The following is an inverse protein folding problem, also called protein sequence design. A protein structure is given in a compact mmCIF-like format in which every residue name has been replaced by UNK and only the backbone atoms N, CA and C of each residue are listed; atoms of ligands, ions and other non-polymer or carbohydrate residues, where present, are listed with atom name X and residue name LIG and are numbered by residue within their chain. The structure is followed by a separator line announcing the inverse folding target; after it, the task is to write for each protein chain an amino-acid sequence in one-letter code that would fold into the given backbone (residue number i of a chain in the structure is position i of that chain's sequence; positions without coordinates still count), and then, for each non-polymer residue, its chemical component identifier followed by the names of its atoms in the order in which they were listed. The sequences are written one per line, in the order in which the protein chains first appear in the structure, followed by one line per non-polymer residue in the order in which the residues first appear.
data_IF_523338826912
#
_entry.id   IF_523338826912
#
_cell.length_a   1.000
_cell.length_b   1.000
_cell.length_c   1.000
_cell.angle_alpha   90.00
_cell.angle_beta   90.00
_cell.angle_gamma   90.00
#
_symmetry.space_group_name_H-M   'P 1'
#
loop_
_entity.id
_entity.type
_entity.pdbx_description
1 polymer ?
#
# COMPACT_ATOMS: atom_id res chain seq x y z
N UNK A 1 8.77 -4.36 36.66
CA UNK A 1 7.65 -5.21 35.96
C UNK A 1 6.62 -5.03 34.98
N UNK A 2 7.10 -5.35 33.87
CA UNK A 2 6.28 -6.01 32.38
C UNK A 2 6.91 -6.19 31.82
N UNK A 3 6.82 -7.21 31.48
CA UNK A 3 7.49 -7.78 30.60
C UNK A 3 7.02 -7.99 29.14
N UNK A 4 7.26 -7.16 28.45
CA UNK A 4 6.42 -7.18 26.96
C UNK A 4 7.66 -7.76 26.02
N UNK A 5 7.19 -8.86 25.96
CA UNK A 5 7.91 -9.79 24.51
C UNK A 5 7.23 -11.25 24.25
N UNK A 6 5.99 -11.56 25.12
CA UNK A 6 5.38 -12.93 24.67
C UNK A 6 3.93 -12.58 24.19
N UNK A 7 3.10 -11.73 24.87
CA UNK A 7 1.74 -11.56 24.86
C UNK A 7 0.96 -11.16 23.83
N UNK A 8 1.79 -11.04 22.35
CA UNK A 8 0.86 -10.15 21.02
C UNK A 8 0.57 -11.65 19.93
N UNK A 9 0.70 -12.72 20.55
CA UNK A 9 0.52 -13.92 19.76
C UNK A 9 -1.47 -14.08 20.10
N UNK A 10 -1.70 -13.42 20.93
CA UNK A 10 -3.34 -13.88 21.41
C UNK A 10 -4.28 -13.13 21.14
N UNK A 11 -3.68 -11.36 20.84
CA UNK A 11 -4.83 -10.63 21.11
C UNK A 11 -5.52 -10.48 19.52
N UNK A 12 -6.99 -10.59 19.93
CA UNK A 12 -8.06 -11.02 18.95
C UNK A 12 -9.09 -10.11 19.52
N UNK A 13 -9.98 -8.44 18.41
CA UNK A 13 -10.51 -8.70 18.98
C UNK A 13 -12.24 -8.63 18.27
N UNK A 14 -11.74 -10.16 17.14
CA UNK A 14 -13.11 -11.03 16.38
C UNK A 14 -14.40 -11.18 17.42
N UNK A 15 -15.39 -10.20 16.86
CA UNK A 15 -16.95 -10.68 17.59
C UNK A 15 -16.65 -9.34 18.45
N UNK A 16 -15.92 -8.34 19.03
CA UNK A 16 -16.01 -7.48 20.30
C UNK A 16 -16.70 -6.07 19.47
N UNK A 17 -17.40 -5.78 20.19
CA UNK A 17 -18.45 -4.31 19.59
C UNK A 17 -17.11 -3.67 20.02
N UNK A 18 -16.35 -3.21 19.10
CA UNK A 18 -15.65 -2.01 19.09
C UNK A 18 -16.35 -0.19 19.39
N UNK A 19 -15.87 0.78 20.05
CA UNK A 19 -16.38 1.81 19.78
C UNK A 19 -16.50 3.11 18.53
N UNK A 20 -15.64 2.11 17.97
CA UNK A 20 -15.07 2.78 16.24
C UNK A 20 -14.80 1.68 15.30
N UNK A 21 -15.18 2.25 13.63
CA UNK A 21 -14.99 1.52 13.11
C UNK A 21 -13.22 1.81 12.34
N UNK A 22 -12.66 0.59 12.04
CA UNK A 22 -11.33 0.93 11.93
C UNK A 22 -10.77 0.26 10.78
N UNK A 23 -10.85 1.21 9.62
CA UNK A 23 -10.45 1.49 7.95
C UNK A 23 -8.92 1.81 7.35
N UNK A 24 -8.52 0.97 6.23
CA UNK A 24 -7.68 1.33 5.67
C UNK A 24 -7.99 2.23 4.88
N UNK A 25 -7.11 3.29 4.71
CA UNK A 25 -7.17 4.53 3.81
C UNK A 25 -6.22 4.17 2.73
N UNK A 26 -5.34 2.85 2.59
CA UNK A 26 -4.38 2.33 1.69
C UNK A 26 -3.07 2.88 1.90
N UNK A 27 -2.19 2.86 0.88
CA UNK A 27 -0.94 3.19 0.53
C UNK A 27 -0.32 1.68 -0.08
N UNK A 28 -0.41 0.62 0.87
CA UNK A 28 -0.44 -0.72 0.34
C UNK A 28 -1.51 -1.44 1.34
N UNK A 29 -1.04 -3.09 1.18
CA UNK A 29 -2.50 -3.59 1.59
C UNK A 29 -1.67 -4.03 3.30
N UNK A 30 -0.66 -3.43 3.70
CA UNK A 30 -0.13 -3.70 5.17
C UNK A 30 -1.39 -3.15 6.48
N UNK A 31 -2.36 -2.24 6.46
CA UNK A 31 -3.05 -1.98 7.45
C UNK A 31 -4.45 -2.68 7.14
N UNK A 32 -4.55 -3.12 6.01
CA UNK A 32 -6.00 -3.87 6.01
C UNK A 32 -5.37 -5.60 6.49
N UNK A 33 -4.26 -6.20 6.39
CA UNK A 33 -3.84 -6.91 6.71
C UNK A 33 -4.18 -6.88 8.28
N UNK A 34 -2.87 -5.87 8.72
CA UNK A 34 -3.07 -6.18 10.45
C UNK A 34 -4.02 -6.06 11.05
N UNK A 35 -5.21 -5.24 10.15
CA UNK A 35 -6.58 -4.95 11.09
C UNK A 35 -7.34 -6.09 10.63
N UNK A 36 -7.08 -7.13 10.00
CA UNK A 36 -7.62 -8.66 9.86
C UNK A 36 -7.43 -9.08 11.09
N UNK A 37 -5.84 -9.72 10.91
CA UNK A 37 -5.15 -10.20 12.15
C UNK A 37 -5.50 -9.79 13.59
N UNK A 38 -5.86 -8.82 14.02
CA UNK A 38 -6.46 -7.90 15.14
C UNK A 38 -8.06 -8.46 15.17
N UNK A 39 -8.82 -8.88 14.32
CA UNK A 39 -10.02 -8.90 14.23
C UNK A 39 -10.82 -7.75 14.27
N UNK A 40 -10.02 -6.47 13.94
CA UNK A 40 -10.70 -5.45 14.10
C UNK A 40 -11.15 -5.31 12.38
N UNK A 41 -10.83 -5.84 11.23
CA UNK A 41 -11.91 -5.32 9.86
C UNK A 41 -12.86 -5.84 9.79
N UNK A 42 -13.80 -5.23 9.73
CA UNK A 42 -15.15 -6.50 9.64
C UNK A 42 -15.81 -6.09 8.24
N UNK A 43 -15.28 -5.55 7.61
CA UNK A 43 -15.93 -5.24 6.26
C UNK A 43 -14.36 -5.12 5.20
N UNK A 44 -14.95 -5.15 3.53
CA UNK A 44 -13.68 -4.82 3.19
C UNK A 44 -13.87 -3.29 1.92
N UNK A 45 -12.95 -2.72 2.00
CA UNK A 45 -12.99 -1.13 1.18
C UNK A 45 -12.12 -1.30 -0.04
N UNK A 46 -12.15 -0.24 -0.78
CA UNK A 46 -11.94 -0.19 -2.17
C UNK A 46 -9.60 0.33 -2.34
N UNK A 47 -9.55 0.39 -0.88
CA UNK A 47 -8.23 0.79 -0.40
C UNK A 47 -7.49 -0.19 0.22
N UNK A 48 -8.68 -1.38 0.15
CA UNK A 48 -7.50 -2.38 1.59
C UNK A 48 -6.27 -2.92 0.62
N UNK A 49 -6.52 -3.08 -0.55
CA UNK A 49 -5.93 -3.95 -1.25
C UNK A 49 -5.27 -3.28 -2.68
N UNK A 50 -5.39 -2.11 -2.81
CA UNK A 50 -5.11 -1.44 -4.02
C UNK A 50 -3.87 -0.50 -3.52
N UNK A 51 -2.69 -0.68 -4.09
CA UNK A 51 -1.69 0.65 -3.75
C UNK A 51 -2.48 1.85 -4.05
N UNK A 52 -2.68 2.90 -3.67
CA UNK A 52 -2.90 3.96 -3.52
C UNK A 52 -2.78 5.25 -3.31
N UNK A 53 -2.68 5.98 -3.60
CA UNK A 53 -1.85 7.69 -3.45
C UNK A 53 -2.75 8.55 -2.84
N UNK A 54 -2.26 9.40 -1.54
CA UNK A 54 -3.11 10.47 -0.80
C UNK A 54 -3.91 11.02 -1.53
N UNK A 55 -3.27 12.14 -2.48
CA UNK A 55 -4.13 12.62 -3.58
C UNK A 55 -5.03 12.00 -4.14
N UNK A 56 -4.78 10.71 -4.43
CA UNK A 56 -5.85 9.83 -5.09
C UNK A 56 -7.07 9.64 -4.36
N UNK A 57 -6.70 9.53 -2.82
CA UNK A 57 -7.71 9.49 -1.70
C UNK A 57 -8.22 10.68 -1.70
N UNK A 58 -7.68 11.72 -1.78
CA UNK A 58 -8.15 13.29 -2.04
C UNK A 58 -9.42 13.55 -2.96
N UNK A 59 -9.06 12.82 -3.94
CA UNK A 59 -9.69 12.89 -5.12
C UNK A 59 -10.81 12.37 -5.10
N UNK A 60 -11.03 10.81 -4.27
CA UNK A 60 -12.31 10.27 -4.50
C UNK A 60 -12.89 10.77 -3.47
N UNK A 61 -12.44 11.32 -2.48
CA UNK A 61 -13.29 11.71 -1.16
C UNK A 61 -14.11 12.89 -1.85
N UNK A 62 -13.61 13.90 -2.67
CA UNK A 62 -13.82 14.97 -3.59
C UNK A 62 -15.29 14.72 -4.40
N UNK A 63 -14.96 13.85 -5.22
CA UNK A 63 -15.11 13.78 -6.68
C UNK A 63 -16.20 11.96 -6.56
N UNK A 64 -15.91 11.30 -5.70
CA UNK A 64 -16.13 9.83 -5.77
C UNK A 64 -15.22 9.08 -6.79
N UNK A 65 -15.85 7.74 -7.01
CA UNK A 65 -14.80 7.15 -7.63
C UNK A 65 -14.84 6.93 -9.01
N UNK A 66 -15.89 8.04 -9.71
CA UNK A 66 -16.05 7.57 -11.34
C UNK A 66 -15.06 7.18 -12.19
N UNK A 67 -13.64 8.85 -11.68
CA UNK A 67 -12.96 8.73 -12.81
C UNK A 67 -11.77 8.16 -11.71
N UNK A 68 -10.44 8.41 -12.72
CA UNK A 68 -9.33 7.76 -12.21
C UNK A 68 -8.90 6.66 -10.88
N UNK A 69 -10.13 6.14 -10.47
CA UNK A 69 -9.47 4.59 -9.24
C UNK A 69 -9.49 3.60 -10.76
N UNK A 70 -9.82 3.00 -12.39
CA UNK A 70 -9.37 2.31 -12.34
C UNK A 70 -8.77 2.52 -13.59
N UNK A 71 -7.97 1.98 -14.41
CA UNK A 71 -6.21 2.18 -15.68
C UNK A 71 -7.39 3.06 -16.37
N UNK A 72 -6.48 3.91 -16.81
CA UNK A 72 -6.98 4.61 -18.40
C UNK A 72 -6.90 3.69 -19.37
N UNK A 73 -8.61 4.43 -19.85
CA UNK A 73 -9.31 3.48 -21.13
C UNK A 73 -10.28 2.76 -20.36
N UNK A 74 -11.11 2.41 -21.94
CA UNK A 74 -12.53 1.18 -21.32
C UNK A 74 -11.93 -0.05 -20.82
N UNK A 75 -12.27 -1.19 -20.39
CA UNK A 75 -12.10 -2.46 -20.65
C UNK A 75 -11.76 -3.04 -21.51
N UNK A 76 -11.28 -4.38 -22.08
CA UNK A 76 -10.79 -4.51 -21.10
C UNK A 76 -9.14 -4.04 -20.91
N UNK A 77 -8.47 -3.60 -19.63
CA UNK A 77 -7.62 -2.66 -19.09
C UNK A 77 -6.52 -3.90 -19.71
N UNK A 78 -5.37 -3.23 -19.93
CA UNK A 78 -3.91 -3.57 -20.09
C UNK A 78 -3.22 -4.40 -18.43
N UNK A 79 -2.87 -5.24 -18.32
CA UNK A 79 -2.00 -5.68 -17.47
C UNK A 79 -0.26 -5.06 -17.53
N UNK A 80 0.11 -4.91 -16.48
CA UNK A 80 1.63 -4.71 -16.72
C UNK A 80 2.57 -5.51 -15.96
N UNK A 81 3.80 -5.99 -16.33
CA UNK A 81 4.04 -7.20 -15.28
C UNK A 81 5.42 -6.69 -15.07
N UNK A 82 5.88 -6.82 -13.82
CA UNK A 82 6.79 -6.37 -13.43
C UNK A 82 7.37 -7.07 -12.28
N UNK A 83 8.49 -7.64 -12.92
CA UNK A 83 9.14 -8.51 -11.86
C UNK A 83 8.03 -9.97 -11.94
N UNK A 84 7.44 -10.21 -10.48
CA UNK A 84 7.24 -11.42 -10.61
C UNK A 84 5.45 -10.87 -10.41
N UNK A 85 4.96 -9.85 -10.60
CA UNK A 85 3.79 -8.92 -10.43
C UNK A 85 2.89 -8.79 -11.55
N UNK A 86 2.09 -9.13 -11.65
CA UNK A 86 0.48 -8.54 -12.63
C UNK A 86 -0.19 -7.62 -12.20
N UNK A 87 0.48 -6.06 -12.86
CA UNK A 87 -0.31 -5.07 -11.88
C UNK A 87 -1.70 -4.38 -12.98
N UNK A 88 -2.68 -3.80 -12.47
CA UNK A 88 -2.63 -2.87 -13.28
C UNK A 88 -3.07 -2.22 -12.72
N UNK A 89 -2.33 -0.80 -13.25
CA UNK A 89 -1.94 0.59 -12.81
C UNK A 89 -2.62 1.80 -13.25
N UNK A 90 -3.43 2.41 -12.51
CA UNK A 90 -4.33 4.07 -12.84
C UNK A 90 -3.40 4.97 -12.28
N UNK A 91 -3.73 6.19 -12.15
CA UNK A 91 -3.59 7.71 -12.19
C UNK A 91 -2.97 7.54 -10.41
N UNK A 92 -3.97 7.18 -9.69
CA UNK A 92 -4.01 7.41 -8.70
C UNK A 92 -3.93 6.02 -7.61
N UNK A 93 -4.13 4.94 -8.47
CA UNK A 93 -4.38 3.41 -8.11
C UNK A 93 -3.43 2.48 -8.67
N UNK A 94 -2.96 1.11 -7.96
CA UNK A 94 -2.56 0.19 -8.76
C UNK A 94 -3.17 -1.06 -8.06
N UNK A 95 -3.66 -2.40 -8.52
CA UNK A 95 -3.85 -3.70 -8.15
C UNK A 95 -3.13 -4.42 -8.91
N UNK A 96 -2.40 -5.49 -7.91
CA UNK A 96 -2.30 -6.56 -7.66
C UNK A 96 -3.58 -7.22 -6.88
N UNK A 97 -3.04 -8.73 -7.72
CA UNK A 97 -3.95 -9.91 -7.63
C UNK A 97 -5.29 -9.69 -7.86
N UNK A 98 -5.83 -9.12 -8.14
CA UNK A 98 -6.74 -8.45 -8.63
C UNK A 98 -6.80 -8.33 -10.71
N UNK A 99 -7.82 -9.27 -11.67
CA UNK A 99 -8.04 -9.60 -12.84
C UNK A 99 -9.05 -8.16 -12.85
N UNK A 100 -8.90 -7.43 -13.53
CA UNK A 100 -9.91 -6.36 -13.10
C UNK A 100 -10.63 -6.53 -14.71
N UNK A 101 -10.58 -7.42 -15.32
CA UNK A 101 -11.07 -7.53 -16.72
C UNK A 101 -12.04 -8.72 -16.32
N UNK A 102 -12.03 -8.90 -15.06
CA UNK A 102 -13.74 -10.22 -14.60
C UNK A 102 -14.54 -9.31 -13.72
N UNK A 103 -15.64 -9.42 -14.53
CA UNK A 103 -16.91 -8.65 -14.27
C UNK A 103 -17.33 -9.13 -12.48
N UNK A 104 -17.05 -9.68 -12.05
CA UNK A 104 -17.29 -10.30 -10.81
C UNK A 104 -16.49 -9.36 -9.60
N UNK A 105 -14.97 -8.90 -10.44
CA UNK A 105 -14.13 -8.31 -9.16
C UNK A 105 -14.43 -6.74 -9.62
N UNK A 106 -14.78 -6.76 -10.55
CA UNK A 106 -15.42 -5.20 -10.68
C UNK A 106 -16.58 -4.90 -10.01
N UNK A 107 -17.71 -5.58 -10.14
CA UNK A 107 -18.75 -5.81 -9.35
C UNK A 107 -18.22 -5.85 -7.59
N UNK A 108 -17.18 -6.41 -7.19
CA UNK A 108 -16.61 -6.61 -5.92
C UNK A 108 -16.53 -4.63 -5.19
N UNK A 109 -15.53 -4.05 -6.12
CA UNK A 109 -15.20 -2.97 -6.51
C UNK A 109 -16.29 -2.28 -6.21
N UNK A 110 -17.49 -2.28 -6.99
CA UNK A 110 -18.35 -1.23 -6.77
C UNK A 110 -18.99 -0.86 -5.20
N UNK A 111 -18.84 -2.71 -5.00
CA UNK A 111 -19.55 -2.36 -3.64
C UNK A 111 -18.76 -2.04 -2.38
N UNK A 112 -17.59 -2.07 -2.13
CA UNK A 112 -16.76 -1.76 -1.71
C UNK A 112 -16.64 -0.33 -1.69
N UNK A 113 -16.50 0.48 -3.15
CA UNK A 113 -16.66 2.05 -3.14
C UNK A 113 -18.49 2.43 -2.32
N UNK A 114 -19.72 1.74 -2.47
CA UNK A 114 -20.69 2.56 -1.88
C UNK A 114 -20.50 2.17 -0.41
N UNK A 115 -19.96 0.82 0.15
CA UNK A 115 -19.38 1.15 1.36
C UNK A 115 -18.67 2.25 2.24
N UNK A 116 -17.60 2.12 1.30
CA UNK A 116 -16.72 3.60 1.91
C UNK A 116 -17.79 4.96 1.49
N UNK A 117 -18.40 5.51 0.96
CA UNK A 117 -19.31 6.35 0.43
C UNK A 117 -20.52 6.13 1.65
N UNK A 118 -20.96 5.22 1.99
CA UNK A 118 -21.85 5.04 3.24
C UNK A 118 -20.80 5.07 4.50
N UNK A 119 -19.41 4.82 4.77
CA UNK A 119 -18.82 4.98 5.79
C UNK A 119 -18.55 6.79 6.20
N UNK A 120 -18.45 7.79 5.21
CA UNK A 120 -18.57 8.51 5.12
C UNK A 120 -19.69 9.67 5.61
N UNK A 121 -20.61 9.39 4.34
CA UNK A 121 -22.03 10.14 4.38
C UNK A 121 -22.98 9.73 4.93
N UNK A 122 -23.00 8.66 5.58
CA UNK A 122 -23.99 8.03 6.91
C UNK A 122 -22.96 6.66 8.01
N UNK A 123 -22.31 7.63 8.96
CA UNK A 123 -21.42 6.89 9.62
C UNK A 123 -22.58 6.46 10.75
N UNK A 124 -22.49 5.12 10.37
CA UNK A 124 -23.36 4.40 12.38
C UNK A 124 -22.28 4.55 13.42
N UNK A 125 -20.95 4.69 13.41
CA UNK A 125 -19.93 4.72 14.68
C UNK A 125 -19.04 5.65 13.93
N UNK A 126 -18.49 6.62 14.77
CA UNK A 126 -17.09 6.70 14.95
C UNK A 126 -16.05 6.07 13.59
N UNK A 127 -15.34 7.05 12.92
CA UNK A 127 -14.04 6.14 12.20
C UNK A 127 -12.90 6.01 12.61
N UNK A 128 -11.38 5.75 12.65
CA UNK A 128 -10.46 5.59 12.98
C UNK A 128 -9.58 4.97 11.66
N UNK A 129 -9.25 5.99 10.58
CA UNK A 129 -8.55 5.43 9.15
C UNK A 129 -7.31 5.07 9.33
N UNK A 130 -6.49 4.10 8.90
CA UNK A 130 -5.11 4.41 8.88
C UNK A 130 -4.42 4.07 7.20
N UNK A 131 -3.74 5.06 7.48
CA UNK A 131 -3.07 5.36 5.64
C UNK A 131 -1.48 5.13 6.04
N UNK A 132 -0.82 3.94 5.23
CA UNK A 132 0.66 4.18 5.27
C UNK A 132 1.20 5.01 4.12
N UNK A 133 1.93 5.79 4.18
CA UNK A 133 3.16 6.74 3.78
C UNK A 133 3.36 5.61 2.88
N UNK A 134 2.90 6.30 1.45
CA UNK A 134 3.37 5.14 -0.20
C UNK A 134 4.54 6.44 -0.52
N UNK A 135 3.96 7.56 -0.38
CA UNK A 135 5.46 8.19 -0.71
C UNK A 135 6.75 8.25 -0.87
N UNK A 136 7.62 8.54 -1.93
CA UNK A 136 9.12 7.65 -1.70
C UNK A 136 9.69 8.78 -0.67
N UNK A 137 9.08 10.23 -0.56
CA UNK A 137 9.72 11.33 0.22
C UNK A 137 8.21 11.57 1.23
N UNK A 138 8.15 10.61 2.33
CA UNK A 138 6.92 11.19 3.62
C UNK A 138 6.55 12.37 3.61
N UNK A 139 6.89 13.15 3.48
CA UNK A 139 6.94 14.85 3.58
C UNK A 139 5.90 15.41 2.09
N UNK A 140 6.04 14.38 1.01
CA UNK A 140 4.80 14.71 -0.01
C UNK A 140 3.56 14.38 0.77
N UNK A 141 3.17 13.59 1.23
CA UNK A 141 1.86 12.79 1.87
C UNK A 141 1.47 13.65 3.06
N UNK A 142 2.29 13.65 4.44
CA UNK A 142 2.54 14.54 5.33
C UNK A 142 1.98 15.89 5.23
N UNK A 143 2.45 16.54 3.93
CA UNK A 143 1.82 17.84 3.20
C UNK A 143 0.19 18.03 2.99
N UNK A 144 -0.25 17.10 2.48
CA UNK A 144 -1.87 16.77 1.69
C UNK A 144 -2.61 16.38 3.08
N UNK A 145 -2.09 16.09 4.28
CA UNK A 145 -3.27 15.46 5.20
C UNK A 145 -4.31 16.31 5.52
N UNK A 146 -3.97 17.62 5.78
CA UNK A 146 -4.61 18.43 6.27
C UNK A 146 -6.05 18.93 5.34
N UNK A 147 -5.45 18.93 3.71
CA UNK A 147 -6.60 18.92 2.53
C UNK A 147 -7.31 17.64 2.55
N UNK A 148 -6.51 16.15 3.15
CA UNK A 148 -7.57 15.05 3.17
C UNK A 148 -8.85 15.44 4.48
N UNK A 149 -8.32 15.60 5.87
CA UNK A 149 -9.07 16.37 7.22
C UNK A 149 -10.35 17.43 6.39
N UNK A 150 -9.83 18.16 5.67
CA UNK A 150 -10.93 19.54 4.89
C UNK A 150 -11.74 18.53 4.31
N UNK A 151 -11.32 17.93 3.44
CA UNK A 151 -11.95 16.91 2.42
C UNK A 151 -13.36 16.40 3.06
N UNK A 152 -12.76 15.46 4.28
CA UNK A 152 -13.66 14.62 4.92
C UNK A 152 -14.51 15.45 5.59
N UNK A 153 -14.32 16.59 6.56
CA UNK A 153 -15.14 17.87 6.90
C UNK A 153 -15.67 18.32 6.47
N UNK A 154 -15.76 18.62 4.91
CA UNK A 154 -16.48 19.32 3.84
C UNK A 154 -17.66 18.44 3.55
N UNK A 155 -17.39 17.02 3.23
CA UNK A 155 -18.19 16.49 2.82
C UNK A 155 -18.89 15.92 3.93
N UNK A 156 -18.35 15.57 4.99
CA UNK A 156 -19.76 15.34 6.39
C UNK A 156 -19.15 15.81 7.36
N UNK A 157 -19.56 17.12 7.88
CA UNK A 157 -19.26 18.23 9.03
C UNK A 157 -19.62 17.20 10.20
N UNK A 158 -20.70 16.10 9.96
CA UNK A 158 -21.03 15.14 11.76
C UNK A 158 -20.01 14.29 11.54
N UNK A 159 -18.78 13.91 10.63
CA UNK A 159 -17.99 12.48 11.10
C UNK A 159 -17.33 12.76 12.00
N UNK A 160 -17.20 12.12 13.17
CA UNK A 160 -16.20 11.86 13.77
C UNK A 160 -15.52 10.80 13.53
N UNK A 161 -13.91 11.26 12.61
CA UNK A 161 -12.77 10.70 12.32
C UNK A 161 -11.58 10.86 13.06
N UNK A 162 -10.74 9.98 12.59
CA UNK A 162 -9.04 9.97 13.15
C UNK A 162 -8.64 9.42 12.02
N UNK A 163 -7.40 10.19 11.33
CA UNK A 163 -6.29 9.44 11.02
C UNK A 163 -4.98 9.03 11.06
N UNK A 164 -4.99 7.67 11.35
CA UNK A 164 -3.00 7.56 11.76
C UNK A 164 -2.33 7.09 10.67
N UNK A 165 -1.54 7.98 10.41
CA UNK A 165 -0.25 8.31 9.22
C UNK A 165 0.97 7.47 9.82
N UNK A 166 1.43 6.17 8.82
CA UNK A 166 2.52 5.45 9.01
C UNK A 166 3.51 6.13 8.11
N UNK A 167 4.80 6.21 8.60
CA UNK A 167 6.01 6.30 7.29
C UNK A 167 7.01 5.32 7.67
N UNK A 168 7.26 4.27 6.84
CA UNK A 168 7.91 3.17 7.19
C UNK A 168 9.41 3.44 6.98
N UNK A 169 10.03 2.32 7.47
CA UNK A 169 11.66 2.36 7.39
C UNK A 169 12.52 3.35 7.36
N UNK A 170 12.38 4.34 8.55
CA UNK A 170 12.54 5.64 8.84
C UNK A 170 14.22 5.20 9.83
N UNK A 171 14.58 4.14 9.79
CA UNK A 171 15.93 3.75 10.46
C UNK A 171 16.24 3.63 11.80
N UNK A 172 15.11 3.84 12.77
CA UNK A 172 15.73 3.81 13.94
C UNK A 172 15.35 2.20 14.71
N UNK A 173 15.98 1.85 15.38
CA UNK A 173 16.19 1.01 16.77
C UNK A 173 14.62 0.50 17.03
N UNK A 174 14.41 1.27 17.28
CA UNK A 174 12.81 1.20 18.21
C UNK A 174 11.95 0.54 16.36
N UNK A 175 11.24 -0.59 16.79
CA UNK A 175 9.91 -0.67 15.99
C UNK A 175 8.97 0.21 15.45
N UNK A 176 8.60 1.33 15.85
CA UNK A 176 7.73 2.50 16.53
C UNK A 176 7.52 3.32 17.13
N UNK A 177 7.47 4.78 16.88
CA UNK A 177 7.15 6.03 17.64
C UNK A 177 6.11 6.59 17.03
N UNK A 178 5.87 7.28 18.09
CA UNK A 178 4.74 8.46 17.78
C UNK A 178 5.64 9.87 17.73
N UNK A 179 5.18 10.77 16.31
CA UNK A 179 5.75 11.96 16.59
C UNK A 179 4.56 12.63 16.83
N UNK A 180 5.13 14.62 17.14
CA UNK A 180 3.83 15.26 17.40
C UNK A 180 2.84 14.56 16.39
N UNK A 181 1.27 15.32 16.85
CA UNK A 181 0.95 14.92 15.61
C UNK A 181 0.36 15.82 15.25
N UNK A 182 -0.14 15.92 13.79
CA UNK A 182 -0.09 17.11 13.13
C UNK A 182 -1.88 17.77 12.92
N UNK A 183 -2.56 17.26 13.82
CA UNK A 183 -3.33 17.89 13.97
C UNK A 183 -4.48 16.79 15.20
N UNK A 184 -5.35 17.39 16.19
CA UNK A 184 -5.75 16.88 17.29
C UNK A 184 -6.62 15.50 16.60
N UNK A 185 -6.94 14.98 15.28
CA UNK A 185 -7.32 14.14 14.82
C UNK A 185 -6.15 13.10 13.84
N UNK A 186 -5.38 13.56 13.78
CA UNK A 186 -4.03 13.01 13.13
C UNK A 186 -2.90 12.80 13.68
N UNK A 187 -2.69 11.29 13.92
CA UNK A 187 -1.43 10.98 14.48
C UNK A 187 -0.61 10.73 13.68
N UNK A 188 0.74 10.85 13.41
CA UNK A 188 1.87 10.26 12.63
C UNK A 188 2.98 9.82 13.54
N UNK A 189 3.30 8.56 13.02
CA UNK A 189 3.99 7.49 13.23
C UNK A 189 4.91 6.98 12.18
N UNK A 190 6.31 6.76 12.91
CA UNK A 190 7.60 6.64 11.82
C UNK A 190 7.84 4.89 12.61
N UNK A 191 7.99 4.08 11.36
CA UNK A 191 8.50 2.53 11.82
C UNK A 191 9.51 2.13 11.38
N UNK A 192 10.34 0.69 11.72
CA UNK A 192 11.54 0.45 11.32
C UNK A 192 11.15 -1.25 10.94
N UNK A 193 11.85 -2.00 10.31
CA UNK A 193 11.75 -3.14 9.91
C UNK A 193 12.13 -4.10 11.32
N UNK A 194 11.45 -4.81 11.46
CA UNK A 194 12.26 -5.79 12.87
C UNK A 194 12.76 -7.07 12.01
N UNK A 195 12.88 -7.24 10.80
CA UNK A 195 13.48 -8.61 10.47
C UNK A 195 14.01 -8.07 8.98
N UNK A 196 14.78 -9.01 8.50
CA UNK A 196 15.82 -8.51 7.23
C UNK A 196 14.91 -9.27 5.78
N UNK A 197 15.36 -8.93 4.58
CA UNK A 197 15.07 -8.50 3.27
C UNK A 197 14.33 -10.04 2.70
N UNK A 198 14.88 -11.46 3.32
CA UNK A 198 13.88 -12.77 3.36
C UNK A 198 12.99 -12.66 3.82
N UNK A 199 12.20 -11.98 4.51
CA UNK A 199 10.23 -12.26 4.77
C UNK A 199 9.99 -10.93 3.89
N UNK A 200 8.54 -11.34 3.88
CA UNK A 200 7.64 -10.51 3.30
C UNK A 200 7.42 -9.11 4.25
N UNK A 201 7.25 -7.83 3.38
CA UNK A 201 7.14 -6.81 4.06
C UNK A 201 6.71 -6.73 4.73
N UNK A 202 4.95 -7.12 4.64
CA UNK A 202 4.28 -7.72 6.30
C UNK A 202 4.83 -8.35 7.41
N UNK A 203 5.59 -9.09 6.82
CA UNK A 203 6.33 -9.70 8.22
C UNK A 203 6.89 -8.75 8.61
N UNK A 204 8.03 -8.14 7.97
CA UNK A 204 9.03 -7.48 8.66
C UNK A 204 8.33 -6.39 9.56
N UNK A 205 6.89 -5.51 9.45
CA UNK A 205 6.47 -4.84 9.86
C UNK A 205 5.10 -4.65 10.68
N UNK A 206 4.42 -5.85 10.44
CA UNK A 206 3.21 -6.22 11.39
C UNK A 206 3.47 -6.14 12.89
N UNK A 207 4.43 -6.49 13.58
CA UNK A 207 4.65 -5.72 14.93
C UNK A 207 4.52 -4.76 15.42
N UNK A 208 5.03 -3.85 14.47
CA UNK A 208 4.96 -1.67 14.66
C UNK A 208 3.63 -1.69 14.29
N UNK A 209 2.91 -2.27 13.40
CA UNK A 209 1.86 -2.22 13.39
C UNK A 209 1.02 -2.29 14.05
N UNK A 210 1.14 -3.62 15.05
CA UNK A 210 0.25 -3.90 15.75
C UNK A 210 0.25 -3.02 16.87
N UNK A 211 1.79 -2.84 17.19
CA UNK A 211 1.25 -1.68 18.74
C UNK A 211 0.89 -0.08 18.07
N UNK A 212 1.12 0.27 17.13
CA UNK A 212 0.76 1.50 16.28
C UNK A 212 -1.27 1.37 16.44
N UNK A 213 -1.72 0.30 15.74
CA UNK A 213 -3.39 -0.12 15.92
C UNK A 213 -3.53 -0.06 17.41
N UNK A 214 -3.19 -1.06 18.48
CA UNK A 214 -3.17 -0.81 19.71
C UNK A 214 -3.15 0.44 20.68
N UNK A 215 -2.20 1.04 19.84
CA UNK A 215 -2.07 2.55 20.84
C UNK A 215 -3.26 3.21 20.36
N UNK A 216 -3.57 2.93 18.98
CA UNK A 216 -5.16 3.74 18.13
C UNK A 216 -6.01 3.77 18.62
N UNK A 217 -6.60 2.43 19.57
CA UNK A 217 -7.31 1.95 20.39
C UNK A 217 -7.93 2.50 21.39
N UNK A 218 -7.01 3.23 22.10
CA UNK A 218 -7.42 3.50 23.30
C UNK A 218 -7.64 5.06 23.67
N UNK A 219 -8.85 5.34 24.02
CA UNK A 219 -9.49 6.73 23.43
C UNK A 219 -9.12 7.62 24.30
N UNK A 220 -8.29 7.26 25.54
CA UNK A 220 -7.83 8.54 26.51
C UNK A 220 -6.28 8.95 25.70
N UNK A 221 -5.70 8.21 24.18
CA UNK A 221 -5.45 9.06 23.74
C UNK A 221 -5.61 9.59 22.71
N UNK A 222 -6.71 10.14 22.37
CA UNK A 222 -7.37 11.15 22.04
C UNK A 222 -8.50 12.02 22.83
N UNK A 223 -8.52 13.37 22.16
CA UNK A 223 -8.10 13.92 21.25
C UNK A 223 -6.54 14.09 21.33
N UNK A 224 -5.74 13.96 20.10
CA UNK A 224 -4.18 14.47 20.12
C UNK A 224 -3.93 16.02 20.38
N UNK A 225 -2.65 16.26 21.15
CA UNK A 225 -2.29 17.74 21.32
C UNK A 225 -0.91 18.05 20.71
N UNK A 226 -1.38 18.46 19.86
CA UNK A 226 -0.21 19.18 19.06
C UNK A 226 0.99 20.24 19.35
N UNK A 227 0.54 20.49 20.15
CA UNK A 227 1.54 21.49 21.17
C UNK A 227 2.06 20.73 22.58
N UNK A 228 1.78 19.33 22.75
CA UNK A 228 2.58 18.49 23.28
C UNK A 228 4.30 18.24 23.37
N UNK A 229 4.75 18.71 23.79
CA UNK A 229 6.24 17.96 23.64
C UNK A 229 6.17 16.12 23.30
N UNK A 230 6.82 15.71 22.22
CA UNK A 230 7.15 14.74 21.49
C UNK A 230 7.56 13.92 22.59
N UNK A 231 6.98 12.82 23.83
CA UNK A 231 7.88 11.89 24.57
C UNK A 231 7.47 10.42 24.11
N UNK A 232 7.81 9.77 23.78
CA UNK A 232 8.39 8.42 23.85
C UNK A 232 7.85 7.70 25.00
N UNK A 233 6.46 6.90 24.66
CA UNK A 233 7.06 6.00 25.87
C UNK A 233 7.01 4.86 25.63
N UNK A 234 7.21 3.81 26.57
CA UNK A 234 7.39 2.47 26.41
C UNK A 234 8.61 1.92 25.63
N UNK A 235 9.64 2.97 25.31
CA UNK A 235 10.77 2.22 24.81
C UNK A 235 11.78 1.68 25.56
N UNK A 236 12.85 1.04 24.72
CA UNK A 236 13.72 0.42 25.98
C UNK A 236 14.98 1.43 25.61
N UNK A 237 15.71 0.55 26.70
CA UNK A 237 17.16 1.86 27.16
C UNK A 237 17.82 1.21 26.20
N UNK A 238 17.70 0.02 24.99
CA UNK A 238 18.60 -0.63 23.65
C UNK A 238 17.84 0.32 22.92
N UNK A 239 17.06 1.58 23.27
CA UNK A 239 15.71 1.95 21.95
C UNK A 239 15.93 3.43 21.93
N UNK A 240 16.05 3.69 22.93
CA UNK A 240 16.29 5.61 23.94
C UNK A 240 16.97 5.73 25.02
N UNK A 241 17.76 6.51 24.52
CA UNK A 241 18.33 7.17 25.88
C UNK A 241 17.47 8.61 26.59
N UNK A 242 16.63 8.24 27.52
CA UNK A 242 16.23 8.92 27.93
C UNK A 242 16.46 9.87 28.54
N UNK A 243 17.68 9.93 28.97
CA UNK A 243 18.34 10.79 30.17
C UNK A 243 18.52 11.89 28.93
N UNK A 244 19.48 11.81 28.00
CA UNK A 244 20.03 12.45 27.20
C UNK A 244 18.61 12.87 25.59
N UNK A 245 17.62 12.06 26.20
CA UNK A 245 16.26 12.21 25.10
C UNK A 245 16.48 12.02 23.79
N UNK A 246 16.79 11.38 23.41
CA UNK A 246 17.48 10.85 22.00
C UNK A 246 17.36 9.41 21.58
N UNK A 247 16.09 8.67 20.11
CA UNK A 247 16.23 7.64 19.74
C UNK A 247 17.72 7.10 19.12
N UNK A 248 17.86 5.93 19.14
CA UNK A 248 19.18 5.02 18.84
C UNK A 248 18.34 4.96 17.34
N UNK A 249 19.51 5.06 16.25
CA UNK A 249 19.22 4.61 14.78
C UNK A 249 19.79 3.50 14.50
N UNK A 250 19.58 2.49 14.04
CA UNK A 250 19.70 1.28 13.50
C UNK A 250 20.97 1.18 12.56
N UNK A 251 21.33 2.14 11.91
CA UNK A 251 22.94 2.63 11.24
C UNK A 251 23.88 3.21 11.40
N UNK A 252 23.49 3.22 13.11
CA UNK A 252 24.89 3.74 13.83
C UNK A 252 25.48 4.95 13.62
N UNK A 253 24.38 5.86 12.88
CA UNK A 253 24.39 7.54 12.77
C UNK A 253 23.92 8.13 13.82
N UNK A 254 24.36 9.19 15.11
CA UNK A 254 23.75 10.10 15.75
C UNK A 254 22.58 9.63 15.82
N UNK A 255 22.32 9.53 17.40
CA UNK A 255 21.09 9.58 17.93
C UNK A 255 19.73 10.40 17.10
N UNK A 256 18.40 10.53 17.29
CA UNK A 256 17.34 11.39 16.91
C UNK A 256 16.93 12.17 18.11
N UNK A 257 16.92 13.20 18.14
CA UNK A 257 16.48 13.91 19.39
C UNK A 257 15.01 14.14 19.57
N UNK A 258 14.43 13.82 20.73
CA UNK A 258 12.69 13.75 21.22
C UNK A 258 12.55 14.99 20.30
N UNK A 259 12.91 16.20 20.51
CA UNK A 259 12.81 17.46 19.75
C UNK A 259 12.42 17.72 19.01
N UNK A 260 13.03 17.03 17.99
CA UNK A 260 13.31 16.28 16.25
C UNK A 260 11.86 15.99 15.90
N UNK A 261 11.41 15.00 17.15
CA UNK A 261 10.08 14.16 17.06
C UNK A 261 9.13 15.03 16.25
N UNK A 262 8.86 16.11 15.40
CA UNK A 262 8.54 16.73 14.58
C UNK A 262 8.06 16.50 13.14
N UNK A 263 7.59 16.45 12.79
CA UNK A 263 7.02 16.34 10.83
C UNK A 263 8.11 17.32 10.46
N UNK A 264 8.48 18.91 10.28
CA UNK A 264 9.28 19.81 10.05
C UNK A 264 10.61 19.52 10.39
N UNK A 265 11.11 18.49 11.59
CA UNK A 265 12.49 18.60 12.11
C UNK A 265 12.57 17.63 12.05
N UNK A 266 12.18 16.49 11.72
CA UNK A 266 12.25 14.66 11.55
C UNK A 266 13.84 14.45 10.38
N UNK A 267 14.32 13.38 10.60
CA UNK A 267 15.31 13.49 9.36
C UNK A 267 14.84 12.08 8.66
N UNK A 268 13.74 12.64 8.27
CA UNK A 268 12.90 11.56 6.85
C UNK A 268 13.73 10.75 6.14
N UNK A 269 13.56 9.59 6.00
CA UNK A 269 14.58 8.75 4.85
C UNK A 269 13.65 8.46 3.94
N UNK A 270 14.11 8.79 2.61
CA UNK A 270 12.93 7.89 1.61
C UNK A 270 13.08 6.84 1.30
N UNK A 271 11.67 6.23 1.20
CA UNK A 271 11.54 4.69 1.07
C UNK A 271 11.41 4.46 -0.10
N UNK A 272 11.81 3.20 -0.66
CA UNK A 272 11.28 2.73 -2.31
C UNK A 272 10.16 1.32 -1.93
N UNK A 273 10.18 0.81 -1.11
CA UNK A 273 9.48 -0.69 -0.83
C UNK A 273 8.03 -0.38 -1.28
N UNK A 274 7.42 0.44 -0.83
CA UNK A 274 6.54 0.71 -0.83
C UNK A 274 5.91 1.91 -2.31
N UNK A 275 6.61 2.88 -2.38
CA UNK A 275 6.67 4.11 -3.64
C UNK A 275 7.08 3.20 -5.10
N UNK A 276 8.02 2.19 -5.05
CA UNK A 276 8.02 1.61 -6.04
C UNK A 276 8.11 -0.17 -6.32
N UNK A 277 7.59 -1.08 -7.13
CA UNK A 277 7.76 -2.44 -7.39
C UNK A 277 9.19 -2.65 -8.39
N UNK A 278 9.70 -3.41 -7.82
CA UNK A 278 10.93 -3.53 -9.06
C UNK A 278 11.69 -2.20 -9.61
N UNK A 279 11.82 -1.40 -8.93
CA UNK A 279 11.99 0.16 -9.51
C UNK A 279 11.07 0.52 -10.58
N UNK A 280 10.07 0.10 -10.40
CA UNK A 280 9.28 0.72 -11.11
C UNK A 280 7.51 1.49 -10.72
N UNK A 281 7.03 2.29 -10.30
CA UNK A 281 6.39 3.66 -9.75
C UNK A 281 5.46 2.29 -9.80
N UNK A 282 4.62 2.38 -8.59
CA UNK A 282 3.60 1.55 -8.16
C UNK A 282 2.53 1.61 -8.75
N UNK A 283 2.23 3.18 -8.85
CA UNK A 283 1.02 3.46 -9.90
C UNK A 283 1.63 4.19 -11.19
N UNK A 284 0.58 4.53 -12.23
CA UNK A 284 0.81 4.87 -13.43
C UNK A 284 1.11 6.65 -13.48
N UNK A 285 1.51 7.43 -14.96
CA UNK A 285 1.35 8.42 -14.47
C UNK A 285 2.42 9.31 -13.53
N UNK A 286 3.58 8.61 -13.09
CA UNK A 286 4.99 9.25 -12.28
C UNK A 286 6.21 8.68 -12.55
N UNK A 287 7.06 9.17 -12.67
CA UNK A 287 8.19 8.27 -12.10
C UNK A 287 8.73 8.48 -11.17
N UNK A 288 8.24 9.13 -10.34
CA UNK A 288 8.64 9.03 -8.61
C UNK A 288 8.04 8.37 -7.65
N UNK A 289 7.34 7.61 -8.53
CA UNK A 289 6.01 6.89 -8.04
C UNK A 289 4.80 6.98 -7.13
N UNK A 290 4.42 6.58 -5.65
CA UNK A 290 3.13 7.10 -5.11
C UNK A 290 3.57 8.31 -4.54
N UNK A 291 2.96 9.35 -4.01
CA UNK A 291 3.09 10.55 -3.13
C UNK A 291 2.92 11.43 -4.24
N UNK A 292 2.60 11.62 -5.67
CA UNK A 292 2.62 13.24 -6.25
C UNK A 292 2.24 12.16 -7.87
N UNK A 293 0.94 12.32 -7.80
CA UNK A 293 0.53 11.50 -9.03
C UNK A 293 -0.04 12.57 -10.00
N UNK A 294 1.10 13.95 -9.84
CA UNK A 294 0.87 14.76 -10.50
C UNK A 294 1.16 14.49 -12.18
N UNK A 295 0.54 13.76 -13.08
CA UNK A 295 0.12 14.36 -14.42
C UNK A 295 -0.83 15.14 -14.55
N UNK A 296 -0.01 16.44 -15.78
CA UNK A 296 -0.58 17.24 -15.98
C UNK A 296 -0.44 17.65 -17.71
N UNK A 297 -1.81 17.50 -18.03
CA UNK A 297 -2.39 17.24 -19.62
C UNK A 297 -1.47 15.92 -19.97
N UNK A 298 -2.23 15.02 -19.33
CA UNK A 298 -1.10 13.26 -19.94
C UNK A 298 0.32 13.17 -19.70
N UNK A 299 1.00 14.14 -19.13
CA UNK A 299 2.33 13.74 -18.97
C UNK A 299 2.88 13.98 -17.56
N UNK A 300 3.88 13.61 -17.22
CA UNK A 300 4.52 13.41 -15.72
C UNK A 300 4.64 14.75 -15.20
N UNK A 301 4.56 15.70 -14.11
CA UNK A 301 5.18 16.34 -13.97
C UNK A 301 6.14 16.73 -13.45
N UNK A 302 7.61 15.58 -13.71
CA UNK A 302 8.59 15.64 -12.72
C UNK A 302 9.60 15.42 -14.11
N UNK A 303 9.45 14.60 -15.24
CA UNK A 303 10.04 14.49 -16.21
C UNK A 303 9.85 14.60 -17.80
N UNK A 304 8.34 15.17 -17.50
CA UNK A 304 7.33 15.36 -19.22
C UNK A 304 7.12 14.39 -19.94
N UNK A 305 7.04 13.36 -20.12
CA UNK A 305 7.16 11.43 -19.80
C UNK A 305 5.33 11.78 -20.34
N UNK A 306 4.93 11.28 -21.65
CA UNK A 306 3.49 11.25 -21.69
C UNK A 306 3.26 9.71 -21.74
N UNK A 307 3.80 9.01 -22.07
CA UNK A 307 3.67 7.37 -21.84
C UNK A 307 3.09 6.58 -20.64
N UNK A 308 3.02 7.29 -19.65
CA UNK A 308 2.05 7.09 -18.51
C UNK A 308 2.97 6.49 -17.42
N UNK A 309 4.48 6.50 -17.65
CA UNK A 309 5.43 5.81 -17.13
C UNK A 309 5.03 3.92 -17.19
N UNK A 310 4.98 3.84 -18.34
CA UNK A 310 4.42 1.84 -18.27
C UNK A 310 5.52 1.20 -18.00
N UNK A 311 5.57 0.07 -17.33
CA UNK A 311 6.91 -0.57 -16.97
C UNK A 311 7.60 -1.09 -17.76
N UNK A 312 9.05 -0.92 -18.26
CA UNK A 312 9.66 -1.49 -19.31
C UNK A 312 9.70 -2.43 -19.57
N UNK A 313 10.83 -3.04 -20.21
CA UNK A 313 10.60 -4.64 -20.15
C UNK A 313 10.71 -5.37 -19.88
N UNK A 314 9.73 -6.47 -19.23
CA UNK A 314 9.59 -7.06 -18.37
C UNK A 314 10.50 -7.86 -17.64
N UNK A 315 10.56 -8.20 -16.45
CA UNK A 315 11.87 -9.35 -16.04
C UNK A 315 12.23 -10.27 -17.26
N UNK A 316 13.45 -10.77 -17.37
CA UNK A 316 13.28 -11.67 -18.51
C UNK A 316 14.83 -12.63 -18.06
N UNK A 317 14.87 -13.52 -17.97
CA UNK A 317 15.72 -14.50 -16.98
C UNK A 317 16.47 -14.76 -17.94
N UNK A 318 16.08 -15.08 -19.57
CA UNK A 318 16.48 -15.40 -20.91
C UNK A 318 16.93 -17.02 -20.95
N UNK A 319 16.99 -17.60 -19.99
CA UNK A 319 16.91 -19.33 -19.72
C UNK A 319 15.85 -20.11 -20.15
N UNK A 320 16.02 -21.01 -21.04
CA UNK A 320 15.23 -21.90 -21.09
C UNK A 320 14.48 -22.38 -20.54
N UNK A 321 13.04 -22.65 -20.24
CA UNK A 321 12.21 -23.86 -19.34
C UNK A 321 12.63 -25.52 -19.40
N UNK A 322 13.10 -25.71 -18.02
CA UNK A 322 12.89 -26.80 -17.67
C UNK A 322 11.61 -27.84 -17.80
N UNK A 323 11.62 -28.90 -18.26
CA UNK A 323 10.63 -30.32 -18.00
C UNK A 323 10.12 -29.87 -17.16
N UNK A 324 10.81 -29.99 -15.65
CA UNK A 324 9.99 -29.83 -14.34
C UNK A 324 9.01 -28.47 -14.36
N UNK A 325 9.65 -27.22 -14.58
CA UNK A 325 8.87 -26.12 -14.68
C UNK A 325 7.69 -26.00 -15.69
N UNK A 326 7.51 -26.74 -16.62
CA UNK A 326 6.28 -27.29 -17.59
C UNK A 326 5.67 -28.01 -17.21
N UNK A 327 5.50 -29.40 -16.22
CA UNK A 327 4.82 -29.89 -15.58
C UNK A 327 4.39 -29.33 -14.68
N UNK A 328 4.98 -27.98 -13.87
CA UNK A 328 4.12 -27.12 -12.87
C UNK A 328 3.70 -26.47 -13.19
N UNK A 329 4.06 -25.76 -14.30
CA UNK A 329 2.82 -24.79 -15.31
C UNK A 329 1.67 -25.41 -15.64
N UNK A 330 1.87 -26.65 -15.86
CA UNK A 330 0.47 -27.48 -16.81
C UNK A 330 -0.25 -28.21 -15.45
N UNK A 331 0.29 -28.42 -14.04
CA UNK A 331 -0.13 -28.20 -13.03
C UNK A 331 -0.96 -27.73 -12.50
N UNK A 332 -0.67 -25.78 -12.37
CA UNK A 332 -1.53 -24.89 -12.13
C UNK A 332 -2.50 -24.43 -13.18
N UNK A 333 -1.98 -24.67 -14.29
CA UNK A 333 -2.75 -24.37 -15.44
C UNK A 333 -4.47 -25.16 -15.10
N UNK A 334 -4.53 -26.13 -14.45
CA UNK A 334 -6.14 -26.47 -14.48
C UNK A 334 -6.72 -25.61 -13.30
N UNK A 335 -6.20 -25.28 -12.39
CA UNK A 335 -6.55 -24.12 -11.77
C UNK A 335 -6.93 -22.83 -12.21
N UNK A 336 -5.93 -22.34 -13.07
CA UNK A 336 -6.24 -20.93 -13.78
C UNK A 336 -7.59 -21.40 -14.71
N UNK A 337 -7.64 -22.65 -15.52
CA UNK A 337 -8.75 -22.58 -16.05
C UNK A 337 -9.74 -22.96 -15.66
N UNK A 338 -9.75 -23.78 -14.17
CA UNK A 338 -11.19 -23.90 -13.54
C UNK A 338 -12.00 -22.68 -12.85
N UNK A 339 -11.49 -21.78 -12.92
CA UNK A 339 -12.03 -20.42 -12.36
C UNK A 339 -11.29 -19.88 -11.68
N UNK A 340 -10.04 -20.43 -11.19
CA UNK A 340 -9.14 -19.66 -10.03
C UNK A 340 -8.87 -18.42 -9.90
N UNK A 341 -7.78 -18.01 -9.13
CA UNK A 341 -7.84 -16.78 -9.70
C UNK A 341 -6.13 -16.69 -10.44
N UNK A 342 -6.49 -16.02 -11.55
CA UNK A 342 -5.66 -16.20 -12.65
C UNK A 342 -3.63 -16.32 -12.35
N UNK A 343 -4.29 -14.30 -11.97
CA UNK A 343 -3.37 -13.24 -11.48
C UNK A 343 -2.38 -14.25 -10.29
N UNK A 344 -3.24 -14.54 -9.18
CA UNK A 344 -2.45 -15.04 -7.94
C UNK A 344 -1.46 -16.25 -8.42
N UNK A 345 -2.54 -17.37 -8.96
CA UNK A 345 -1.62 -18.25 -10.01
C UNK A 345 -0.50 -18.31 -10.40
N UNK A 346 -0.25 -16.89 -11.36
CA UNK A 346 0.77 -16.75 -12.36
C UNK A 346 1.66 -16.13 -11.09
N UNK A 347 1.60 -15.11 -10.67
CA UNK A 347 2.73 -14.81 -9.61
C UNK A 347 3.23 -16.09 -8.28
N UNK A 348 2.52 -16.73 -8.11
CA UNK A 348 2.71 -18.12 -7.54
C UNK A 348 3.90 -19.26 -8.28
N UNK A 349 3.52 -19.14 -9.35
CA UNK A 349 4.21 -19.69 -10.56
C UNK A 349 5.32 -19.24 -10.83
N UNK A 350 5.67 -17.85 -10.95
CA UNK A 350 6.79 -16.67 -11.11
C UNK A 350 7.99 -16.71 -10.07
N UNK A 351 7.00 -17.07 -8.54
CA UNK A 351 8.17 -16.96 -7.50
C UNK A 351 8.54 -18.23 -7.57
N UNK A 352 7.84 -19.28 -7.43
CA UNK A 352 8.83 -20.85 -7.57
C UNK A 352 9.80 -20.98 -8.26
N UNK A 353 9.42 -20.62 -9.64
CA UNK A 353 10.26 -20.62 -10.69
C UNK A 353 11.58 -19.52 -10.37
N UNK A 354 11.45 -18.88 -9.73
CA UNK A 354 12.47 -17.58 -9.82
C UNK A 354 12.66 -16.73 -11.41
N UNK A 355 11.31 -16.60 -11.90
CA UNK A 355 11.25 -15.74 -13.34
C UNK A 355 10.17 -14.78 -13.28
N UNK A 356 10.04 -13.50 -14.33
CA UNK A 356 8.98 -12.82 -14.47
C UNK A 356 7.82 -13.41 -14.95
N UNK A 357 6.50 -13.02 -13.96
CA UNK A 357 5.24 -12.91 -14.57
C UNK A 357 4.57 -12.95 -15.71
N UNK A 358 5.76 -12.18 -16.75
CA UNK A 358 5.39 -12.25 -18.75
C UNK A 358 6.08 -13.38 -18.68
N UNK A 359 7.38 -13.94 -18.05
CA UNK A 359 7.74 -15.12 -19.00
C UNK A 359 6.84 -16.34 -18.64
N UNK A 360 6.47 -16.65 -17.31
CA UNK A 360 5.75 -17.57 -17.39
C UNK A 360 4.03 -17.48 -18.44
N UNK A 361 3.51 -15.92 -18.11
CA UNK A 361 2.41 -16.21 -19.24
C UNK A 361 2.80 -16.35 -20.46
N UNK A 362 3.83 -15.85 -21.00
CA UNK A 362 3.90 -16.75 -22.77
C UNK A 362 4.31 -17.81 -22.55
N UNK A 363 5.10 -18.69 -21.88
CA UNK A 363 4.80 -20.00 -21.53
C UNK A 363 3.80 -20.63 -21.42
N UNK A 364 2.73 -19.81 -20.62
CA UNK A 364 1.50 -21.02 -20.66
C UNK A 364 0.82 -20.72 -22.08
N UNK A 365 0.89 -19.95 -23.13
CA UNK A 365 0.43 -19.96 -24.06
C UNK A 365 1.23 -20.74 -24.74
N UNK A 366 2.42 -20.32 -24.86
CA UNK A 366 3.20 -21.49 -25.29
C UNK A 366 2.68 -23.16 -24.94
N UNK A 367 2.59 -23.92 -24.34
CA UNK A 367 2.28 -24.98 -23.51
C UNK A 367 0.47 -25.00 -24.29
N UNK A 368 -0.09 -24.22 -23.94
CA UNK A 368 -1.43 -24.71 -24.55
C UNK A 368 -1.76 -23.92 -26.03
N UNK A 369 -1.15 -23.52 -26.35
CA UNK A 369 -1.60 -23.01 -27.58
C UNK A 369 -3.11 -21.88 -27.34
N UNK A 370 -3.20 -21.83 -26.39
CA UNK A 370 -4.28 -21.25 -25.59
C UNK A 370 -4.29 -19.87 -25.22
N UNK A 371 -4.72 -18.51 -25.55
CA UNK A 371 -5.00 -17.41 -25.38
C UNK A 371 -5.39 -17.32 -23.76
N UNK A 372 -4.69 -17.64 -22.69
CA UNK A 372 -4.96 -17.07 -21.75
C UNK A 372 -5.70 -16.01 -21.66
N UNK A 373 -6.63 -15.44 -21.07
CA UNK A 373 -7.15 -14.00 -21.53
C UNK A 373 -6.24 -13.34 -20.26
N UNK A 374 -5.00 -13.53 -19.96
CA UNK A 374 -4.89 -12.64 -18.99
C UNK A 374 -3.78 -11.23 -19.99
N UNK A 375 -3.17 -12.07 -21.55
CA UNK A 375 -2.81 -10.95 -22.44
C UNK A 375 -3.49 -11.12 -23.21
N UNK A 376 -4.93 -11.19 -24.04
CA UNK A 376 -5.16 -11.49 -25.03
C UNK A 376 -4.81 -10.05 -26.31
N UNK A 377 -4.03 -9.33 -26.05
CA UNK A 377 -3.65 -7.77 -27.06
C UNK A 377 -2.04 -8.54 -27.68
N UNK A 378 -1.89 -9.22 -28.66
CA UNK A 378 -0.96 -9.16 -29.52
C UNK A 378 -0.20 -7.98 -29.50
N UNK A 379 1.10 -8.38 -29.38
CA UNK A 379 2.21 -7.61 -29.99
C UNK A 379 2.33 -7.35 -31.30
N UNK A 380 1.60 -7.39 -32.22
CA UNK A 380 1.78 -7.56 -33.50
C UNK A 380 1.91 -6.14 -34.08
N UNK A 381 1.40 -4.76 -32.75
CA UNK A 381 1.82 -3.54 -33.98
C UNK A 381 3.22 -2.80 -33.40
N UNK A 382 3.97 -3.28 -32.59
CA UNK A 382 5.23 -2.83 -32.55
C UNK A 382 6.43 -3.31 -33.33
N UNK A 383 6.15 -3.91 -34.34
CA UNK A 383 7.33 -4.43 -35.31
C UNK A 383 7.04 -3.57 -36.85
N UNK A 384 6.30 -3.31 -37.13
CA UNK A 384 6.08 -2.26 -38.13
C UNK A 384 6.64 -1.42 -38.24
N UNK A 385 8.28 -1.84 -39.23
CA UNK A 385 9.53 -0.68 -39.71
C UNK A 385 8.65 -0.49 -40.46
N UNK A 386 9.56 1.02 -40.65
CA UNK A 386 9.04 1.75 -41.87
C UNK A 386 9.42 1.36 -43.27
N UNK A 387 8.41 0.59 -44.04
CA UNK A 387 8.93 -0.03 -45.08
C UNK A 387 8.55 1.56 -46.04
N UNK A 388 9.26 1.59 -47.23
CA UNK A 388 9.79 2.36 -48.31
C UNK A 388 9.29 4.10 -47.81
#
# INVERSE_FOLDING_TARGET
MLRSSALLRDVSFAGVRMPRKYVSMGGWCGPALILGKLGLRTEAYPFDFSRCTLDGVLHFIRDGFAHGFYPPGPPPYRPECVGIWVLYRGQHTAFAHFDLNDPTIQAQFTRKMQRWDALIDTPATPVTFFRSISARDPMEEIRLVRDVEAALAARNPALDFRIVLVAHDQGLVTRSVELTPLSPRVSLWALTYTRDASFSLFDRSQQAYADIVLHSLQEENWPLDPARAPLPVGLRDTEADYERRVLHRADGGGGVSFDSLRADAFPWRSHDNIALIEGVASVGGTCVGIGSTRCVDGRCAFCGNADYHKAGRPFRTDRPFTAEEDELILVHLYRILTGGDKIEAVEDLAHQMKRGAFEVICRIRHLTNSSVKIMDYAWEHEGAEPSG
#
